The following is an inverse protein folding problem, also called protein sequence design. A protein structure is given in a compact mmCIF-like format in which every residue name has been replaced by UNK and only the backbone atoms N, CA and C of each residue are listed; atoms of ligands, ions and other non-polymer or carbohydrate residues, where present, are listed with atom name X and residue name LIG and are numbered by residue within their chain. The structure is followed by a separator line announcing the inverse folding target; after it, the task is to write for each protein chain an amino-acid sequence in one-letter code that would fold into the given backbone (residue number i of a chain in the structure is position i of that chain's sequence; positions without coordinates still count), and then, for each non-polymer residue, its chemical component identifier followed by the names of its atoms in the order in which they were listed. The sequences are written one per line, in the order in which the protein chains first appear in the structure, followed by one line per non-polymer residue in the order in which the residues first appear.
data_IF_834186556868
#
_entry.id   IF_834186556868
#
_cell.length_a   1.000
_cell.length_b   1.000
_cell.length_c   1.000
_cell.angle_alpha   90.00
_cell.angle_beta   90.00
_cell.angle_gamma   90.00
#
_symmetry.space_group_name_H-M   'P 1'
#
loop_
_entity.id
_entity.type
_entity.pdbx_description
1 polymer ?
#
# COMPACT_ATOMS: atom_id res chain seq x y z
N UNK A 1 10.29 20.12 -39.03
CA UNK A 1 10.51 19.04 -37.96
C UNK A 1 9.90 19.50 -36.50
N UNK A 2 8.76 19.35 -36.20
CA UNK A 2 8.14 20.47 -35.19
C UNK A 2 8.35 19.45 -34.15
N UNK A 3 9.29 18.77 -32.67
CA UNK A 3 8.89 18.24 -31.72
C UNK A 3 7.64 18.80 -30.91
N UNK A 4 7.06 18.05 -31.10
CA UNK A 4 5.76 18.32 -29.77
C UNK A 4 6.27 17.61 -28.35
N UNK A 5 6.46 18.54 -27.85
CA UNK A 5 6.43 18.29 -26.07
C UNK A 5 4.98 17.59 -25.77
N UNK A 6 4.37 16.77 -24.50
CA UNK A 6 3.37 16.43 -24.61
C UNK A 6 3.25 17.19 -23.23
N UNK A 7 2.36 18.25 -23.31
CA UNK A 7 1.81 18.96 -22.28
C UNK A 7 1.11 18.26 -21.29
N UNK A 8 1.62 17.69 -20.44
CA UNK A 8 0.75 16.86 -19.40
C UNK A 8 -0.04 18.25 -18.62
N UNK A 9 -1.11 17.67 -18.95
CA UNK A 9 -2.64 18.28 -18.22
C UNK A 9 -3.20 18.11 -16.89
N UNK A 10 -3.16 19.19 -16.01
CA UNK A 10 -3.18 19.11 -14.72
C UNK A 10 -4.44 18.46 -14.19
N UNK A 11 -5.47 18.19 -15.17
CA UNK A 11 -6.79 17.55 -14.92
C UNK A 11 -7.29 16.48 -15.31
N UNK A 12 -6.68 15.37 -15.36
CA UNK A 12 -7.48 14.12 -15.83
C UNK A 12 -8.16 13.59 -14.66
N UNK A 13 -9.46 13.83 -14.64
CA UNK A 13 -10.86 13.65 -13.84
C UNK A 13 -11.32 12.71 -14.47
N UNK A 14 -10.86 11.72 -14.25
CA UNK A 14 -11.50 10.28 -15.02
C UNK A 14 -13.03 10.06 -14.83
N UNK A 15 -14.17 10.74 -15.90
CA UNK A 15 -15.55 11.23 -15.28
C UNK A 15 -15.37 9.37 -15.99
N UNK A 16 -16.17 8.51 -15.09
CA UNK A 16 -16.93 7.42 -15.24
C UNK A 16 -18.32 8.32 -15.76
N UNK A 17 -18.99 7.52 -16.47
CA UNK A 17 -20.55 8.03 -16.65
C UNK A 17 -21.49 6.64 -15.86
N UNK A 18 -21.92 7.49 -14.98
CA UNK A 18 -23.04 7.15 -13.49
C UNK A 18 -22.61 7.59 -12.52
N UNK A 19 -23.20 8.57 -11.57
CA UNK A 19 -23.23 8.96 -10.56
C UNK A 19 -23.52 8.44 -9.40
N UNK A 20 -22.50 7.60 -8.93
CA UNK A 20 -22.29 6.87 -7.71
C UNK A 20 -20.94 7.39 -6.97
N UNK A 21 -20.97 8.17 -6.36
CA UNK A 21 -19.79 8.60 -5.49
C UNK A 21 -19.33 7.79 -4.94
N UNK A 22 -18.90 6.77 -5.53
CA UNK A 22 -18.04 6.17 -4.27
C UNK A 22 -17.13 6.37 -3.15
N UNK A 23 -17.41 6.31 -2.08
CA UNK A 23 -16.56 7.21 -0.96
C UNK A 23 -15.61 6.04 -0.48
N UNK A 24 -14.06 7.20 -1.29
CA UNK A 24 -13.12 6.41 -1.51
C UNK A 24 -12.59 5.66 0.39
N UNK A 25 -12.43 4.55 -0.02
CA UNK A 25 -11.49 4.58 1.56
C UNK A 25 -10.23 4.98 1.96
N UNK A 26 -10.62 5.29 2.85
CA UNK A 26 -9.04 6.12 3.16
C UNK A 26 -8.60 5.72 4.84
N UNK A 27 -7.47 5.25 4.87
CA UNK A 27 -6.90 4.98 5.94
C UNK A 27 -5.71 5.74 6.39
N UNK A 28 -5.72 6.65 7.69
CA UNK A 28 -5.02 7.24 8.01
C UNK A 28 -4.25 7.12 9.41
N UNK A 29 -3.41 7.48 9.79
CA UNK A 29 -2.79 7.43 11.50
C UNK A 29 -1.71 6.24 11.06
N UNK A 30 -1.47 5.68 12.64
CA UNK A 30 -0.33 4.74 13.12
C UNK A 30 -0.47 3.77 14.13
N UNK A 31 0.18 2.67 14.53
CA UNK A 31 -0.01 1.75 15.58
C UNK A 31 1.21 0.83 15.63
N UNK A 32 1.31 0.56 17.03
CA UNK A 32 2.49 -0.04 17.10
C UNK A 32 2.19 -1.63 18.01
N UNK A 33 2.10 -2.57 17.02
CA UNK A 33 1.68 -3.64 18.01
C UNK A 33 2.85 -4.86 17.33
N UNK A 34 2.83 -5.91 18.32
CA UNK A 34 3.80 -7.07 18.99
C UNK A 34 3.12 -8.37 17.40
N UNK A 35 4.64 -8.55 17.19
CA UNK A 35 4.41 -10.00 15.83
C UNK A 35 4.08 -11.31 17.29
N UNK A 36 3.36 -11.88 17.21
CA UNK A 36 3.46 -13.40 18.22
C UNK A 36 4.41 -14.05 17.80
N UNK A 37 4.64 -14.98 18.38
CA UNK A 37 5.41 -16.40 17.54
C UNK A 37 5.28 -17.15 16.43
N UNK A 38 3.97 -17.14 16.09
CA UNK A 38 3.26 -17.28 14.83
C UNK A 38 3.51 -16.25 13.89
N UNK A 39 4.04 -15.55 13.72
CA UNK A 39 3.75 -14.48 12.81
C UNK A 39 2.66 -13.61 12.66
N UNK A 40 1.38 -13.62 13.44
CA UNK A 40 0.41 -12.96 13.78
C UNK A 40 0.50 -11.85 14.19
N UNK A 41 -0.30 -10.99 13.70
CA UNK A 41 -0.08 -9.50 14.29
C UNK A 41 -1.91 -8.85 14.42
N UNK A 42 -1.99 -7.73 15.17
CA UNK A 42 -3.27 -7.47 15.07
C UNK A 42 -3.31 -6.53 14.23
N UNK A 43 -4.39 -6.74 13.62
CA UNK A 43 -4.85 -5.44 12.70
C UNK A 43 -6.19 -4.44 13.17
N UNK A 44 -5.89 -2.95 13.81
CA UNK A 44 -6.37 -2.08 14.41
C UNK A 44 -7.86 -2.04 14.06
N UNK A 45 -9.20 -1.98 15.16
CA UNK A 45 -10.34 -2.05 14.92
C UNK A 45 -10.81 -0.66 13.66
N UNK A 46 -10.41 0.05 14.19
CA UNK A 46 -10.47 1.10 12.76
C UNK A 46 -10.33 0.93 11.30
N UNK A 47 -8.92 0.41 10.87
CA UNK A 47 -8.75 -0.14 9.98
C UNK A 47 -9.21 -1.29 9.67
N UNK A 48 -9.71 -2.47 10.12
CA UNK A 48 -10.84 -3.72 9.71
C UNK A 48 -12.27 -3.59 9.70
N UNK A 49 -12.31 -1.74 10.50
CA UNK A 49 -13.79 -1.65 9.82
C UNK A 49 -13.95 -1.49 8.54
N UNK A 50 -12.82 -0.74 7.85
CA UNK A 50 -12.98 -0.25 6.46
C UNK A 50 -12.33 -1.28 5.19
N UNK A 51 -11.74 -2.04 5.90
CA UNK A 51 -10.74 -3.42 5.00
C UNK A 51 -11.85 -4.43 4.86
N UNK A 52 -13.28 -4.37 5.47
CA UNK A 52 -14.20 -5.80 4.98
C UNK A 52 -13.58 -7.04 5.73
N UNK A 53 -14.76 -8.40 5.88
CA UNK A 53 -13.87 -9.55 6.09
C UNK A 53 -12.85 -10.02 5.56
N UNK A 54 -13.01 -9.52 4.22
CA UNK A 54 -11.29 -10.31 3.71
C UNK A 54 -10.92 -9.19 2.99
N UNK A 55 -9.20 -9.14 3.03
CA UNK A 55 -8.57 -8.08 2.21
C UNK A 55 -7.32 -9.23 1.53
N UNK A 56 -6.82 -8.28 0.79
CA UNK A 56 -5.30 -8.47 0.47
C UNK A 56 -4.20 -7.93 1.16
N UNK A 57 -3.29 -9.00 1.06
CA UNK A 57 -1.80 -8.63 2.28
C UNK A 57 -0.99 -9.22 0.64
N UNK A 58 0.13 -7.92 0.69
CA UNK A 58 1.35 -8.84 -0.67
C UNK A 58 2.28 -7.52 -0.17
N UNK A 59 3.56 -7.77 -1.22
CA UNK A 59 4.89 -6.99 -0.80
C UNK A 59 5.00 -6.68 -2.65
N UNK A 60 4.12 -5.74 -3.22
CA UNK A 60 3.85 -5.72 -5.02
C UNK A 60 5.65 -4.88 -5.06
N UNK A 61 5.68 -5.08 -6.38
CA UNK A 61 6.63 -4.47 -7.30
C UNK A 61 7.12 -3.01 -6.89
N UNK A 62 8.30 -2.80 -5.94
CA UNK A 62 8.61 -1.14 -5.78
C UNK A 62 8.63 -0.91 -4.27
N UNK A 63 7.57 -2.18 -3.70
CA UNK A 63 7.76 -1.83 -2.05
C UNK A 63 8.66 -2.72 -1.92
N UNK A 64 9.83 -2.41 -1.29
CA UNK A 64 11.19 -2.73 -0.61
C UNK A 64 10.85 -3.55 0.95
N UNK A 65 10.54 -2.72 1.48
CA UNK A 65 10.66 -2.38 3.06
C UNK A 65 9.33 -2.94 3.83
N UNK A 66 8.27 -3.02 3.53
CA UNK A 66 6.87 -3.15 3.97
C UNK A 66 6.08 -4.44 3.42
N UNK A 67 5.17 -4.50 4.37
CA UNK A 67 3.81 -5.16 3.56
C UNK A 67 2.72 -4.67 3.34
N UNK A 68 1.82 -4.49 2.14
CA UNK A 68 1.13 -3.89 2.31
C UNK A 68 -0.57 -4.38 2.43
N UNK A 69 -1.59 -4.00 2.84
CA UNK A 69 -2.49 -4.35 2.72
C UNK A 69 -3.62 -3.66 1.83
N UNK A 70 -4.22 -4.06 1.07
CA UNK A 70 -5.30 -3.40 0.15
C UNK A 70 -6.96 -4.02 0.45
N UNK A 71 -7.83 -3.15 0.50
CA UNK A 71 -9.06 -3.75 -0.01
C UNK A 71 -9.26 -4.90 -1.30
N UNK A 72 -9.84 -5.78 -1.28
CA UNK A 72 -9.92 -6.31 -2.83
C UNK A 72 -10.45 -5.04 -4.06
N UNK A 73 -10.98 -3.76 -4.07
CA UNK A 73 -11.35 -3.15 -4.77
C UNK A 73 -10.10 -2.46 -4.95
N UNK A 74 -9.18 -1.29 -4.18
CA UNK A 74 -8.55 -1.61 -4.42
C UNK A 74 -6.61 -2.12 -4.84
N UNK A 75 -6.98 -3.45 -4.56
CA UNK A 75 -6.05 -4.29 -5.35
C UNK A 75 -6.21 -4.13 -6.72
N UNK A 76 -7.38 -4.46 -6.90
CA UNK A 76 -7.86 -4.33 -8.44
C UNK A 76 -7.87 -2.91 -9.14
N UNK A 77 -8.14 -2.07 -8.90
CA UNK A 77 -7.19 -0.87 -8.88
C UNK A 77 -5.83 -0.61 -9.21
N UNK A 78 -5.26 -0.68 -8.04
CA UNK A 78 -3.44 -1.05 -8.46
C UNK A 78 -3.18 -1.87 -9.55
N UNK A 79 -4.31 -3.09 -9.76
CA UNK A 79 -3.61 -4.08 -10.89
C UNK A 79 -3.96 -3.57 -12.23
N UNK A 80 -5.20 -2.93 -12.57
CA UNK A 80 -5.43 -2.20 -13.53
C UNK A 80 -4.26 -1.29 -13.83
N UNK A 81 -4.13 -0.51 -13.17
CA UNK A 81 -3.08 0.68 -13.78
C UNK A 81 -1.30 0.16 -13.59
N UNK A 82 -1.26 -0.87 -12.89
CA UNK A 82 -0.07 -1.64 -13.20
C UNK A 82 -0.07 -2.21 -14.70
N UNK A 83 -1.19 -2.57 -15.11
CA UNK A 83 -1.28 -3.31 -16.88
C UNK A 83 -1.35 -1.64 -17.76
N UNK A 84 -1.85 -0.48 -17.51
CA UNK A 84 -2.22 0.63 -18.10
C UNK A 84 -0.59 1.10 -18.43
N UNK A 85 0.19 1.14 -17.40
CA UNK A 85 1.53 1.97 -16.91
C UNK A 85 2.50 1.02 -17.45
N UNK A 86 2.42 -0.40 -17.37
CA UNK A 86 3.63 -1.19 -17.83
C UNK A 86 3.00 -1.70 -19.51
N UNK A 87 3.88 -2.09 -20.44
CA UNK A 87 3.96 -2.07 -21.69
C UNK A 87 4.56 -3.72 -21.97
N UNK A 88 4.16 -4.62 -23.29
CA UNK A 88 5.34 -5.24 -23.83
C UNK A 88 5.53 -6.39 -22.36
N UNK A 89 6.66 -6.63 -22.72
CA UNK A 89 7.70 -8.37 -21.58
C UNK A 89 7.66 -7.71 -20.30
N UNK A 90 7.42 -6.65 -19.83
CA UNK A 90 7.98 -5.15 -18.67
C UNK A 90 6.10 -5.88 -17.89
N UNK A 91 5.16 -5.68 -18.58
CA UNK A 91 3.92 -5.80 -18.45
C UNK A 91 3.36 -7.14 -17.62
N UNK A 92 3.87 -8.54 -18.37
CA UNK A 92 3.82 -9.70 -18.21
C UNK A 92 4.32 -10.30 -16.67
N UNK A 93 5.46 -9.54 -16.65
CA UNK A 93 6.63 -9.76 -15.59
C UNK A 93 5.66 -9.13 -14.60
N UNK A 94 5.58 -7.91 -14.79
CA UNK A 94 4.66 -6.79 -13.28
C UNK A 94 3.40 -7.83 -12.59
N UNK A 95 2.96 -7.97 -13.97
CA UNK A 95 1.48 -8.73 -13.19
C UNK A 95 1.66 -10.12 -12.42
N UNK A 96 2.65 -11.10 -13.10
CA UNK A 96 3.33 -12.10 -12.73
C UNK A 96 3.89 -11.99 -10.99
N UNK A 97 4.65 -11.15 -10.81
CA UNK A 97 5.26 -10.18 -9.35
C UNK A 97 4.01 -9.95 -8.66
N UNK A 98 3.39 -9.21 -9.11
CA UNK A 98 1.72 -8.84 -8.30
C UNK A 98 1.12 -9.84 -8.02
N UNK A 99 0.43 -11.03 -8.91
CA UNK A 99 0.01 -12.39 -8.85
C UNK A 99 0.51 -13.11 -7.77
N UNK A 100 1.42 -13.31 -7.93
CA UNK A 100 2.41 -14.15 -6.75
C UNK A 100 2.91 -13.48 -5.00
N UNK A 101 2.77 -12.33 -5.39
CA UNK A 101 2.49 -11.37 -3.96
C UNK A 101 1.73 -11.72 -3.39
N UNK A 102 -0.16 -12.02 -3.62
CA UNK A 102 -1.14 -11.76 -3.53
C UNK A 102 -1.19 -12.74 -2.16
N UNK A 103 -1.62 -12.58 -1.19
CA UNK A 103 -2.52 -12.95 -0.52
C UNK A 103 -3.97 -12.82 0.25
N UNK A 104 -4.60 -13.75 -0.19
CA UNK A 104 -6.01 -13.06 0.61
C UNK A 104 -6.31 -13.92 2.19
N UNK A 105 -6.28 -12.69 2.62
CA UNK A 105 -6.37 -12.99 3.92
C UNK A 105 -7.62 -12.61 5.19
N UNK A 106 -8.17 -13.69 6.09
CA UNK A 106 -9.22 -13.45 6.97
C UNK A 106 -8.92 -12.97 8.10
N UNK A 107 -8.99 -11.98 9.00
CA UNK A 107 -8.77 -12.12 10.37
C UNK A 107 -8.88 -13.19 11.41
N UNK A 108 -8.74 -13.60 12.65
CA UNK A 108 -8.90 -14.35 13.18
C UNK A 108 -10.12 -13.69 14.12
N UNK A 109 -11.11 -14.39 14.99
CA UNK A 109 -11.79 -14.11 16.11
C UNK A 109 -11.46 -12.15 17.28
N UNK A 110 -10.05 -12.41 17.27
CA UNK A 110 -9.41 -11.16 18.03
C UNK A 110 -8.98 -10.33 16.63
N UNK A 111 -9.32 -10.24 15.47
CA UNK A 111 -8.42 -9.48 14.83
C UNK A 111 -7.40 -9.12 14.37
N UNK A 112 -6.48 -10.33 14.66
CA UNK A 112 -5.13 -10.61 14.10
C UNK A 112 -5.22 -11.47 12.55
N UNK A 113 -4.26 -11.06 11.94
CA UNK A 113 -3.81 -11.77 10.51
C UNK A 113 -2.50 -12.49 10.85
N UNK A 114 -2.07 -13.09 9.90
CA UNK A 114 -1.26 -14.32 9.88
C UNK A 114 -0.33 -14.05 8.46
N UNK A 115 1.16 -13.46 9.28
CA UNK A 115 1.70 -12.86 7.46
C UNK A 115 2.83 -14.17 7.64
N UNK A 116 3.24 -14.19 6.11
CA UNK A 116 3.90 -15.54 5.73
C UNK A 116 5.23 -15.54 6.30
N UNK A 117 6.12 -16.37 6.28
CA UNK A 117 7.38 -15.91 6.65
C UNK A 117 8.51 -15.16 5.72
N UNK A 118 8.07 -15.21 4.05
CA UNK A 118 8.40 -14.60 3.41
C UNK A 118 7.93 -12.90 3.20
N UNK A 119 7.19 -12.91 3.56
CA UNK A 119 6.26 -11.41 3.94
C UNK A 119 7.59 -10.84 5.55
N UNK A 120 7.19 -11.36 6.29
CA UNK A 120 8.26 -10.81 7.60
C UNK A 120 9.48 -10.75 7.35
N UNK A 121 10.22 -11.96 6.19
CA UNK A 121 11.61 -11.84 5.93
C UNK A 121 11.68 -10.37 4.93
N UNK A 122 10.90 -10.03 4.31
CA UNK A 122 11.38 -8.84 3.21
C UNK A 122 10.99 -7.61 4.04
N UNK A 123 10.00 -7.59 4.76
CA UNK A 123 9.40 -6.30 5.70
C UNK A 123 10.21 -6.20 6.95
N UNK A 124 11.71 -7.25 6.77
CA UNK A 124 12.38 -6.68 8.33
C UNK A 124 11.68 -7.11 9.44
N UNK A 125 10.57 -7.83 9.56
CA UNK A 125 9.70 -7.68 11.30
C UNK A 125 10.19 -9.21 11.59
N UNK A 126 10.30 -8.59 13.33
CA UNK A 126 11.17 -9.69 14.32
C UNK A 126 9.97 -9.74 15.23
N UNK A 127 9.71 -8.33 15.98
CA UNK A 127 8.87 -8.32 17.57
C UNK A 127 7.97 -7.42 16.96
N UNK A 128 8.19 -6.54 16.62
CA UNK A 128 7.33 -5.60 16.76
C UNK A 128 6.87 -5.34 15.04
N UNK A 129 5.58 -4.59 15.16
CA UNK A 129 5.01 -4.13 13.41
C UNK A 129 4.61 -2.67 14.01
N UNK A 130 5.19 -2.06 12.93
CA UNK A 130 4.13 -0.33 12.38
C UNK A 130 3.49 -0.52 11.76
N UNK A 131 1.73 -0.53 12.10
CA UNK A 131 0.63 -0.41 10.94
C UNK A 131 0.27 0.73 10.71
N UNK A 132 0.49 0.86 9.31
CA UNK A 132 0.27 3.04 8.86
C UNK A 132 -0.82 2.96 7.74
N UNK A 133 -2.08 3.86 8.44
CA UNK A 133 -2.55 4.46 7.24
C UNK A 133 -2.42 5.13 6.10
N UNK A 134 -1.80 4.75 4.64
CA UNK A 134 -1.85 5.68 4.20
C UNK A 134 -2.52 5.77 2.79
N UNK A 135 -3.61 6.51 3.01
CA UNK A 135 -4.87 6.97 2.11
C UNK A 135 -5.44 5.61 1.19
N UNK A 136 -5.53 4.66 0.51
CA UNK A 136 -6.15 4.24 0.14
C UNK A 136 -5.77 2.78 0.24
N UNK A 137 -4.50 2.32 1.09
CA UNK A 137 -4.13 1.35 1.68
C UNK A 137 -3.35 1.45 2.88
N UNK A 138 -2.87 0.41 3.92
CA UNK A 138 -2.33 -0.17 4.75
C UNK A 138 -0.72 -0.64 4.40
N UNK A 139 0.25 -0.23 5.16
CA UNK A 139 1.45 -0.68 5.36
C UNK A 139 2.24 -1.01 6.70
N UNK A 140 2.40 -2.15 6.54
CA UNK A 140 3.10 -2.29 8.06
C UNK A 140 4.59 -2.76 7.66
N UNK A 141 5.37 -1.94 8.54
CA UNK A 141 6.86 -1.85 8.97
C UNK A 141 7.55 -2.47 10.18
N UNK A 142 8.44 -2.55 9.81
CA UNK A 142 9.56 -2.60 10.78
C UNK A 142 9.53 -1.12 11.02
N UNK A 143 9.65 -1.11 12.37
CA UNK A 143 9.65 0.49 13.12
C UNK A 143 11.27 1.02 13.25
N UNK A 144 12.02 0.79 13.20
CA UNK A 144 13.67 1.19 12.95
C UNK A 144 13.78 1.31 11.62
N UNK A 145 13.14 0.71 10.40
CA UNK A 145 13.32 1.19 8.93
C UNK A 145 12.23 2.16 8.38
N UNK A 146 10.91 2.25 9.18
CA UNK A 146 10.40 3.02 8.74
C UNK A 146 10.80 4.59 9.55
N UNK A 147 11.59 4.44 10.56
CA UNK A 147 12.23 6.20 11.05
C UNK A 147 13.67 6.29 10.00
N UNK A 148 14.45 5.23 9.77
CA UNK A 148 15.38 5.31 8.68
C UNK A 148 14.69 6.30 7.55
N UNK A 149 13.76 5.63 6.91
CA UNK A 149 13.26 6.19 5.97
C UNK A 149 12.97 7.47 5.77
N UNK A 150 11.78 7.58 7.05
CA UNK A 150 11.56 8.98 7.37
C UNK A 150 12.51 9.68 7.34
N UNK A 151 13.64 9.71 8.11
CA UNK A 151 14.79 10.63 8.26
C UNK A 151 15.30 10.84 7.08
N UNK A 152 16.01 9.99 5.94
CA UNK A 152 15.98 10.12 4.38
C UNK A 152 15.51 10.72 3.49
N UNK A 153 14.26 10.95 3.92
CA UNK A 153 13.32 11.14 3.10
C UNK A 153 12.74 13.21 3.39
N UNK A 154 13.07 12.93 4.99
CA UNK A 154 12.59 13.92 5.67
C UNK A 154 12.91 16.08 5.17
N UNK A 155 14.34 15.83 4.73
CA UNK A 155 14.83 17.10 4.08
C UNK A 155 14.40 17.05 2.82
N UNK A 156 14.08 16.55 1.75
CA UNK A 156 13.14 16.42 0.79
C UNK A 156 11.69 17.15 0.68
N UNK A 157 10.77 16.26 1.59
CA UNK A 157 9.84 16.68 1.73
C UNK A 157 9.55 18.13 2.36
N UNK A 158 10.88 18.34 3.06
CA UNK A 158 10.47 20.02 4.13
C UNK A 158 10.71 20.89 2.86
N UNK A 159 12.02 21.14 2.20
CA UNK A 159 11.92 21.43 0.80
C UNK A 159 10.69 21.76 -0.01
N UNK A 160 10.12 20.88 -0.07
CA UNK A 160 8.82 20.39 -1.17
C UNK A 160 7.51 21.33 -0.67
N UNK A 161 7.31 21.05 0.48
CA UNK A 161 6.44 21.72 1.36
C UNK A 161 6.57 23.42 1.73
N UNK A 162 7.99 23.65 2.03
CA UNK A 162 8.13 24.99 1.98
C UNK A 162 7.73 25.66 0.43
N UNK A 163 7.47 25.36 -0.20
CA UNK A 163 7.09 25.67 -1.81
C UNK A 163 5.59 25.73 -1.98
N UNK A 164 4.85 24.94 -1.16
CA UNK A 164 3.65 24.68 -1.13
C UNK A 164 2.90 25.91 -0.30
N UNK A 165 2.53 26.56 -0.44
CA UNK A 165 1.79 27.96 0.49
C UNK A 165 0.60 27.15 0.90
N UNK A 166 0.71 27.31 1.92
CA UNK A 166 -0.62 26.41 3.22
C UNK A 166 -1.43 28.04 3.69
#
# INVERSE_FOLDING_TARGET
MAETTPVVDENTRIHTKGGERMEKTEFSGFFVHTLDQKNRVFIPAEFRSKLGAEFVVCTPPGSTDCIIIYTFEEWDRYFENLRVLCKGTTRAYAERIASSSKRCVIPDKQGRITLSADHCAKAHLEKEALIVGVGNRIEIWNPEIWDQKCAENMAEIEKIAADVQL
#
